data_IF_503447478031
#
_entry.id   IF_503447478031
#
_cell.length_a   1.000
_cell.length_b   1.000
_cell.length_c   1.000
_cell.angle_alpha   90.00
_cell.angle_beta   90.00
_cell.angle_gamma   90.00
#
_symmetry.space_group_name_H-M   'P 1'
#
loop_
_entity.id
_entity.type
_entity.pdbx_description
1 polymer ?
#
# COMPACT_ATOMS: atom_id res chain seq x y z
N UNK A 1 -28.02 14.71 5.25
CA UNK A 1 -26.87 14.24 4.27
C UNK A 1 -26.75 14.36 3.15
N UNK A 2 -25.88 14.78 2.56
CA UNK A 2 -25.48 15.23 0.62
C UNK A 2 -26.87 14.52 -0.16
N UNK A 3 -27.19 14.98 -0.82
CA UNK A 3 -28.24 14.87 -1.93
C UNK A 3 -27.46 14.13 -3.22
N UNK A 4 -26.29 14.17 -3.23
CA UNK A 4 -25.04 14.20 -4.64
C UNK A 4 -24.18 12.70 -4.11
N UNK A 5 -25.04 11.91 -2.93
CA UNK A 5 -24.19 10.61 -2.91
C UNK A 5 -25.11 9.66 -3.37
N UNK A 6 -24.57 8.50 -3.29
CA UNK A 6 -25.09 7.12 -3.80
C UNK A 6 -26.07 6.61 -3.06
N UNK A 7 -26.86 6.36 -3.38
CA UNK A 7 -28.10 4.98 -1.94
C UNK A 7 -26.61 4.13 -1.43
N UNK A 8 -26.19 3.43 -1.82
CA UNK A 8 -24.96 2.30 -1.85
C UNK A 8 -23.67 3.28 -0.79
N UNK A 9 -23.26 3.92 -0.88
CA UNK A 9 -22.44 5.40 0.15
C UNK A 9 -23.35 5.39 1.12
N UNK A 10 -24.64 5.85 1.11
CA UNK A 10 -25.64 6.33 2.17
C UNK A 10 -25.60 5.37 3.07
N UNK A 11 -25.87 3.55 2.70
CA UNK A 11 -26.05 2.10 3.46
C UNK A 11 -24.82 1.94 3.69
N UNK A 12 -23.40 2.42 3.72
CA UNK A 12 -22.18 1.88 4.46
C UNK A 12 -21.86 2.56 5.86
N UNK A 13 -21.62 1.00 6.50
CA UNK A 13 -21.52 1.44 7.75
C UNK A 13 -19.56 1.79 7.73
N UNK A 14 -19.02 2.71 8.24
CA UNK A 14 -17.47 2.98 8.19
C UNK A 14 -16.75 2.45 8.81
N UNK A 15 -15.12 2.06 8.02
CA UNK A 15 -14.61 1.64 9.07
C UNK A 15 -14.13 2.20 10.24
N UNK A 16 -13.98 1.37 11.71
CA UNK A 16 -13.39 2.13 12.43
C UNK A 16 -12.21 1.88 13.02
N UNK A 17 -11.12 2.56 12.77
CA UNK A 17 -9.62 2.49 12.86
C UNK A 17 -9.71 1.84 15.02
N UNK A 18 -9.08 0.80 15.26
CA UNK A 18 -9.00 0.48 16.36
C UNK A 18 -7.85 1.42 17.52
N UNK A 19 -7.82 2.11 18.76
CA UNK A 19 -7.69 2.53 19.59
C UNK A 19 -5.87 2.80 19.29
N UNK A 20 -5.46 4.19 19.19
CA UNK A 20 -3.86 4.25 19.32
C UNK A 20 -3.73 5.84 20.36
N UNK A 21 -3.09 4.84 21.38
CA UNK A 21 -2.61 5.33 22.45
C UNK A 21 -1.68 6.64 22.22
N UNK A 22 -2.16 7.72 22.43
CA UNK A 22 -0.48 9.22 22.06
C UNK A 22 0.03 9.68 23.81
N UNK A 23 0.93 7.97 23.92
CA UNK A 23 1.63 8.55 25.61
C UNK A 23 3.28 8.27 25.08
N UNK A 24 3.88 8.88 26.00
CA UNK A 24 5.91 8.67 25.54
C UNK A 24 5.63 6.90 26.36
N UNK A 25 6.54 6.12 26.17
CA UNK A 25 7.16 5.07 25.90
C UNK A 25 6.23 3.94 25.71
N UNK A 26 4.96 3.91 25.02
CA UNK A 26 4.25 3.21 24.51
C UNK A 26 5.08 2.13 23.96
N UNK A 27 4.86 0.55 24.66
CA UNK A 27 4.72 -0.44 24.02
C UNK A 27 3.71 -0.69 22.95
N UNK A 28 4.17 -0.48 21.52
CA UNK A 28 2.57 -0.60 20.52
C UNK A 28 2.82 -1.79 19.83
N UNK A 29 1.82 -2.59 20.33
CA UNK A 29 1.29 -4.04 19.44
C UNK A 29 0.16 -4.27 19.03
N UNK A 30 -0.32 -3.25 18.50
CA UNK A 30 -1.99 -3.29 18.14
C UNK A 30 -2.15 -3.13 16.26
N UNK A 31 -1.39 -2.96 15.60
CA UNK A 31 -1.36 -2.84 14.36
C UNK A 31 -0.10 -3.87 13.42
N UNK A 32 -0.26 -5.29 14.01
CA UNK A 32 1.05 -5.92 13.50
C UNK A 32 2.17 -5.20 12.80
N UNK A 33 2.57 -4.03 13.00
CA UNK A 33 3.93 -3.97 12.46
C UNK A 33 5.07 -4.45 12.95
N UNK A 34 6.27 -4.45 12.17
CA UNK A 34 7.52 -5.40 12.44
C UNK A 34 8.11 -4.54 13.77
N UNK A 35 8.54 -4.96 14.71
CA UNK A 35 9.47 -4.86 15.34
C UNK A 35 10.85 -3.54 15.27
N UNK A 36 11.43 -4.78 14.07
CA UNK A 36 13.14 -4.34 13.46
C UNK A 36 12.66 -3.34 12.42
N UNK A 37 13.99 -2.59 12.25
CA UNK A 37 14.08 -1.43 11.24
C UNK A 37 13.87 -2.29 9.84
N UNK A 38 14.05 -1.46 8.71
CA UNK A 38 13.51 -1.71 7.61
C UNK A 38 14.99 -2.21 6.69
N UNK A 39 15.51 -2.95 6.08
CA UNK A 39 16.98 -3.75 5.69
C UNK A 39 17.32 -2.34 5.25
N UNK A 40 19.06 -2.15 5.79
CA UNK A 40 19.52 -0.76 5.21
C UNK A 40 19.79 -0.65 4.08
N UNK A 41 19.65 -1.73 2.67
CA UNK A 41 19.53 -1.84 1.54
C UNK A 41 18.60 -0.73 0.78
N UNK A 42 17.54 -0.92 1.79
CA UNK A 42 15.60 -0.17 1.49
C UNK A 42 16.03 1.86 1.81
N UNK A 43 17.00 1.35 3.15
CA UNK A 43 17.12 3.23 3.18
C UNK A 43 18.40 3.69 2.79
N UNK A 44 19.25 2.40 1.77
CA UNK A 44 20.36 3.20 0.68
C UNK A 44 18.95 3.55 -0.30
N UNK A 45 18.29 2.62 -0.82
CA UNK A 45 17.79 2.67 -1.95
C UNK A 45 16.49 4.26 -2.01
N UNK A 46 16.03 4.68 -0.71
CA UNK A 46 15.13 5.40 -0.21
C UNK A 46 15.68 6.47 -0.23
N UNK A 47 16.57 7.25 -0.04
CA UNK A 47 17.63 7.98 0.11
C UNK A 47 18.22 8.10 -1.49
N UNK A 48 18.87 7.35 -2.24
CA UNK A 48 18.74 7.60 -3.47
C UNK A 48 18.03 7.88 -4.39
N UNK A 49 16.68 7.76 -4.17
CA UNK A 49 15.47 7.84 -4.75
C UNK A 49 15.27 9.39 -4.66
N UNK A 50 15.17 9.73 -3.36
CA UNK A 50 14.88 11.32 -2.90
C UNK A 50 15.67 12.43 -2.76
N UNK A 51 15.96 12.42 -4.78
CA UNK A 51 16.96 13.36 -5.69
C UNK A 51 15.94 14.38 -6.86
N UNK A 52 16.51 15.01 -7.65
CA UNK A 52 15.80 15.70 -8.54
C UNK A 52 14.74 15.12 -9.14
N UNK A 53 15.48 13.59 -9.77
CA UNK A 53 13.73 12.80 -10.33
C UNK A 53 12.25 13.31 -9.95
N UNK A 54 12.39 13.17 -8.46
CA UNK A 54 10.64 13.55 -7.92
C UNK A 54 10.13 14.84 -8.79
N UNK A 55 10.45 15.38 -9.75
CA UNK A 55 9.69 16.36 -10.14
C UNK A 55 8.70 15.42 -11.67
N UNK A 56 9.51 14.40 -11.82
CA UNK A 56 8.84 13.43 -12.96
C UNK A 56 7.99 12.30 -12.08
N UNK A 57 7.19 12.34 -13.07
CA UNK A 57 6.37 10.79 -12.57
C UNK A 57 7.22 9.45 -12.70
N UNK A 58 6.84 8.34 -11.46
CA UNK A 58 7.22 7.06 -11.72
C UNK A 58 7.11 6.66 -13.21
N UNK A 59 7.61 5.09 -13.26
CA UNK A 59 7.09 4.25 -14.15
C UNK A 59 5.56 3.79 -13.90
N UNK A 60 4.70 3.71 -14.53
CA UNK A 60 3.30 3.94 -14.64
C UNK A 60 2.82 2.21 -14.29
N UNK A 61 3.79 1.08 -14.86
CA UNK A 61 3.87 -0.45 -14.70
C UNK A 61 4.85 -0.44 -13.55
N UNK A 62 5.53 -0.10 -12.59
CA UNK A 62 6.42 -0.84 -11.84
C UNK A 62 6.90 -1.62 -12.40
N UNK A 63 7.32 -1.55 -13.45
CA UNK A 63 7.92 -2.82 -14.07
C UNK A 63 8.84 -3.58 -13.55
N UNK A 64 10.27 -2.90 -12.92
CA UNK A 64 11.14 -3.47 -12.63
C UNK A 64 10.94 -4.22 -11.13
N UNK A 65 9.78 -3.26 -10.48
CA UNK A 65 9.12 -4.12 -9.06
C UNK A 65 8.40 -5.85 -9.40
N UNK A 66 7.50 -5.16 -10.57
CA UNK A 66 7.04 -6.32 -11.11
C UNK A 66 7.47 -7.79 -11.60
N UNK A 67 9.06 -7.36 -12.19
CA UNK A 67 10.12 -8.17 -12.44
C UNK A 67 10.90 -9.00 -11.05
N UNK A 68 10.82 -8.03 -10.27
CA UNK A 68 11.90 -8.43 -9.21
C UNK A 68 10.51 -9.57 -8.52
N UNK A 69 9.37 -9.34 -8.04
CA UNK A 69 8.35 -10.22 -7.45
C UNK A 69 8.22 -11.54 -8.31
N UNK A 70 8.35 -11.63 -9.71
CA UNK A 70 7.94 -12.75 -10.60
C UNK A 70 9.27 -13.57 -10.54
N UNK A 71 10.25 -12.88 -10.56
CA UNK A 71 11.30 -13.68 -10.32
C UNK A 71 11.60 -14.49 -9.02
N UNK A 72 11.78 -13.50 -7.80
CA UNK A 72 11.05 -14.22 -6.43
C UNK A 72 10.48 -15.59 -6.28
N UNK A 73 9.14 -15.60 -6.77
CA UNK A 73 8.16 -16.29 -6.58
C UNK A 73 8.30 -17.69 -7.81
N UNK A 74 8.87 -17.58 -8.91
CA UNK A 74 8.77 -18.25 -9.78
C UNK A 74 7.76 -18.17 -10.76
N UNK A 75 7.17 -17.19 -11.25
CA UNK A 75 6.11 -17.07 -11.60
C UNK A 75 5.97 -15.91 -13.20
N UNK A 76 5.34 -16.10 -14.02
CA UNK A 76 5.49 -15.33 -15.16
C UNK A 76 5.23 -13.72 -14.60
N UNK A 77 5.89 -12.84 -15.37
CA UNK A 77 5.78 -11.15 -15.62
C UNK A 77 3.86 -10.53 -15.30
N UNK A 78 3.15 -11.30 -15.88
CA UNK A 78 1.78 -11.35 -16.50
C UNK A 78 1.05 -11.41 -15.14
N UNK A 79 1.86 -12.38 -14.40
CA UNK A 79 0.82 -12.56 -13.25
C UNK A 79 1.04 -12.32 -12.11
N UNK A 80 1.70 -10.73 -12.06
CA UNK A 80 2.21 -10.02 -11.12
C UNK A 80 1.34 -8.76 -11.48
N UNK A 81 0.56 -7.90 -10.76
CA UNK A 81 0.07 -7.16 -10.25
C UNK A 81 0.34 -6.33 -9.25
N UNK A 82 0.74 -4.81 -9.05
CA UNK A 82 1.15 -4.06 -7.73
C UNK A 82 0.09 -2.90 -7.91
N UNK A 83 -0.34 -2.91 -6.54
CA UNK A 83 -0.94 -1.72 -5.76
C UNK A 83 -0.28 -1.35 -4.88
N UNK A 84 -0.47 -0.14 -4.18
CA UNK A 84 -0.02 0.79 -3.15
C UNK A 84 -0.86 0.66 -2.21
N UNK A 85 -0.23 -0.72 -2.24
CA UNK A 85 -0.72 -1.51 -0.05
C UNK A 85 -1.56 -2.85 -0.90
N UNK A 86 -2.24 -3.36 -0.43
CA UNK A 86 -2.81 -4.36 -0.31
C UNK A 86 -4.50 -3.82 -0.74
N UNK A 87 -4.87 -2.75 0.33
CA UNK A 87 -6.08 -3.02 -0.08
C UNK A 87 -6.47 -2.17 -1.13
N UNK A 88 -5.76 -1.41 -1.80
CA UNK A 88 -6.24 -0.88 -3.68
C UNK A 88 -6.15 -2.34 -4.21
N UNK A 89 -5.36 -3.33 -4.11
CA UNK A 89 -5.18 -4.69 -4.68
C UNK A 89 -6.84 -4.82 -4.39
N UNK A 90 -7.45 -5.45 -3.20
CA UNK A 90 -8.28 -5.52 -3.06
C UNK A 90 -9.77 -4.64 -3.18
N UNK A 91 -9.61 -3.71 -3.45
CA UNK A 91 -10.42 -2.74 -3.94
C UNK A 91 -10.68 -2.93 -5.39
N UNK A 92 -9.47 -2.88 -6.58
CA UNK A 92 -10.02 -3.31 -7.27
C UNK A 92 -10.34 -4.42 -8.13
N UNK A 93 -9.84 -5.49 -6.68
CA UNK A 93 -10.97 -7.27 -6.96
C UNK A 93 -12.05 -6.76 -6.66
N UNK A 94 -12.58 -5.81 -5.81
CA UNK A 94 -14.00 -5.77 -5.86
C UNK A 94 -14.18 -5.17 -7.22
N UNK A 95 -13.99 -4.45 -7.39
CA UNK A 95 -14.63 -3.55 -8.41
C UNK A 95 -14.95 -4.51 -10.11
N UNK A 96 -13.62 -5.01 -9.90
CA UNK A 96 -13.87 -5.97 -11.72
C UNK A 96 -14.55 -7.52 -11.34
N UNK A 97 -15.02 -8.06 -10.23
CA UNK A 97 -15.71 -9.18 -10.11
C UNK A 97 -16.73 -8.92 -9.37
N UNK A 98 -17.03 -7.87 -8.46
CA UNK A 98 -17.94 -7.85 -7.48
C UNK A 98 -19.26 -6.28 -8.10
#
# INVERSE_FOLDING_TARGET
MSRFWSQQVHALTPYVPGEQPQMARLIKLNTNENPYPPSPKVIAAVQAAADARLRRYPDPAATALRQAIADYHQVALENVFVGNGSDEVLAHTFQALL
#
